data_IF_543420736033
#
_entry.id   IF_543420736033
#
_cell.length_a   1.000
_cell.length_b   1.000
_cell.length_c   1.000
_cell.angle_alpha   90.00
_cell.angle_beta   90.00
_cell.angle_gamma   90.00
#
_symmetry.space_group_name_H-M   'P 1'
#
loop_
_entity.id
_entity.type
_entity.pdbx_description
1 polymer ?
#
# COMPACT_ATOMS: atom_id res chain seq x y z
N UNK A 1 -2.92 13.83 5.44
CA UNK A 1 -1.69 13.35 5.42
C UNK A 1 -0.57 14.47 5.71
N UNK A 2 -0.31 13.78 6.80
CA UNK A 2 1.10 14.88 7.40
C UNK A 2 2.12 14.43 7.40
N UNK A 3 3.60 14.98 7.08
CA UNK A 3 4.84 14.52 6.98
C UNK A 3 5.35 15.75 8.40
N UNK A 4 5.88 14.90 9.37
CA UNK A 4 6.28 15.13 10.43
C UNK A 4 7.69 15.49 10.53
N UNK A 5 8.80 16.52 10.86
CA UNK A 5 9.82 16.84 10.65
C UNK A 5 9.94 17.47 12.19
N UNK A 6 11.92 17.50 12.55
CA UNK A 6 11.89 18.45 13.37
C UNK A 6 11.18 19.53 13.53
N UNK A 7 11.22 20.48 12.55
CA UNK A 7 10.48 21.36 12.09
C UNK A 7 9.01 21.75 12.14
N UNK A 8 8.87 20.73 12.80
CA UNK A 8 6.88 20.52 12.60
C UNK A 8 6.20 19.43 11.32
N UNK A 9 5.21 19.82 11.48
CA UNK A 9 4.16 19.42 10.52
C UNK A 9 3.75 20.16 9.27
N UNK A 10 4.10 18.85 8.35
CA UNK A 10 3.54 19.97 6.87
C UNK A 10 2.49 19.15 6.58
N UNK A 11 2.01 19.56 5.99
CA UNK A 11 0.62 18.86 4.96
C UNK A 11 0.95 18.42 3.64
N UNK A 12 1.23 17.39 3.35
CA UNK A 12 1.79 16.40 1.98
C UNK A 12 0.65 16.30 1.08
N UNK A 13 -0.87 16.01 1.56
CA UNK A 13 -1.83 15.82 0.47
C UNK A 13 -3.05 15.75 1.44
N UNK A 14 -4.04 16.26 0.71
CA UNK A 14 -5.30 16.18 1.12
C UNK A 14 -6.20 15.23 0.57
N UNK A 15 -7.08 14.46 1.44
CA UNK A 15 -7.82 13.43 0.44
C UNK A 15 -9.24 13.84 0.68
N UNK A 16 -9.54 14.55 -0.11
CA UNK A 16 -11.37 14.37 -0.47
C UNK A 16 -11.68 13.33 -0.81
N UNK A 17 -12.89 13.56 0.29
CA UNK A 17 -13.74 11.65 0.51
C UNK A 17 -15.13 12.18 -0.33
N UNK A 18 -15.43 13.10 0.03
CA UNK A 18 -16.76 13.93 -0.47
C UNK A 18 -17.75 13.15 0.16
N UNK A 19 -19.57 12.95 -0.14
CA UNK A 19 -20.25 12.07 0.64
C UNK A 19 -19.89 10.77 1.26
N UNK A 20 -18.74 10.09 0.95
CA UNK A 20 -18.62 8.92 1.48
C UNK A 20 -17.55 9.56 2.77
N UNK A 21 -17.39 10.25 3.52
CA UNK A 21 -16.58 10.71 4.50
C UNK A 21 -17.26 10.12 5.95
N UNK A 22 -16.54 9.37 6.38
CA UNK A 22 -16.87 8.49 7.90
C UNK A 22 -17.03 9.71 8.78
N UNK A 23 -18.54 10.12 9.16
CA UNK A 23 -19.04 10.68 9.75
C UNK A 23 -18.14 10.58 11.70
N UNK A 24 -17.84 12.04 11.99
CA UNK A 24 -16.91 11.99 13.33
C UNK A 24 -17.32 11.11 14.46
N UNK A 25 -18.61 11.03 14.69
CA UNK A 25 -19.32 9.85 15.81
C UNK A 25 -19.26 8.84 15.69
N UNK A 26 -19.08 8.23 14.43
CA UNK A 26 -18.49 6.59 13.83
C UNK A 26 -17.06 6.43 13.61
N UNK A 27 -16.38 7.67 13.43
CA UNK A 27 -15.05 7.18 13.31
C UNK A 27 -15.16 7.11 14.97
N UNK A 28 -14.88 7.46 15.87
CA UNK A 28 -15.07 7.28 17.45
C UNK A 28 -15.31 5.99 17.83
N UNK A 29 -16.34 4.80 16.97
CA UNK A 29 -16.85 3.72 17.33
C UNK A 29 -15.60 2.96 16.70
N UNK A 30 -14.66 3.17 16.21
CA UNK A 30 -13.67 1.94 14.72
C UNK A 30 -13.59 0.93 15.75
N UNK A 31 -13.59 0.66 16.56
CA UNK A 31 -14.11 -1.07 17.47
C UNK A 31 -15.06 -2.01 17.70
N UNK A 32 -16.03 -1.06 17.03
CA UNK A 32 -17.26 -1.89 16.92
C UNK A 32 -17.87 -2.11 15.55
N UNK A 33 -17.29 -1.02 14.64
CA UNK A 33 -17.31 -1.30 12.88
C UNK A 33 -16.96 -1.97 12.42
N UNK A 34 -18.21 -3.34 12.86
CA UNK A 34 -17.61 -4.82 11.66
C UNK A 34 -17.41 -3.88 10.25
N UNK A 35 -16.55 -5.07 9.55
CA UNK A 35 -16.00 -4.86 8.30
C UNK A 35 -17.49 -5.07 6.98
N UNK A 36 -17.95 -5.50 7.78
CA UNK A 36 -19.36 -5.49 6.56
C UNK A 36 -20.09 -4.69 6.63
N UNK A 37 -20.05 -3.51 5.64
CA UNK A 37 -21.14 -2.61 5.80
C UNK A 37 -21.04 -1.04 5.66
N UNK A 38 -19.30 -0.72 5.87
CA UNK A 38 -19.22 0.79 5.65
C UNK A 38 -19.64 1.43 4.59
N UNK A 39 -20.53 1.83 4.15
CA UNK A 39 -20.75 2.87 3.11
C UNK A 39 -19.54 3.60 3.04
N UNK A 40 -18.68 3.95 3.88
CA UNK A 40 -18.09 5.21 4.41
C UNK A 40 -16.17 4.70 3.44
N UNK A 41 -15.69 5.91 3.34
CA UNK A 41 -13.83 5.61 2.59
C UNK A 41 -13.40 5.26 3.84
N UNK A 42 -12.85 4.69 3.85
CA UNK A 42 -11.50 4.38 5.79
C UNK A 42 -10.51 4.30 4.65
N UNK A 43 -9.72 5.46 4.48
CA UNK A 43 -7.98 5.39 4.45
C UNK A 43 -7.74 4.58 5.38
N UNK A 44 -6.62 3.69 4.89
CA UNK A 44 -5.84 2.56 5.62
C UNK A 44 -4.71 3.01 5.65
N UNK A 45 -4.30 3.90 4.83
CA UNK A 45 -2.75 4.19 4.77
C UNK A 45 -2.40 5.02 3.45
N UNK A 46 -1.53 5.95 3.36
CA UNK A 46 -0.86 6.36 2.09
C UNK A 46 0.91 6.82 2.43
N UNK A 47 1.29 6.44 1.57
CA UNK A 47 2.76 6.26 1.40
C UNK A 47 3.37 7.19 0.05
N UNK A 48 4.60 7.75 0.50
CA UNK A 48 4.80 8.20 -0.87
C UNK A 48 6.30 8.42 -1.29
N UNK A 49 6.35 8.17 -2.88
CA UNK A 49 7.29 7.36 -3.41
C UNK A 49 7.82 7.84 -4.55
N UNK A 50 8.77 8.93 -4.59
CA UNK A 50 8.98 9.24 -5.99
C UNK A 50 8.02 10.61 -6.43
N UNK A 51 7.51 10.20 -7.45
CA UNK A 51 6.38 11.20 -7.88
C UNK A 51 5.02 10.53 -7.89
N UNK A 52 5.23 9.37 -6.81
CA UNK A 52 3.73 9.14 -6.63
C UNK A 52 3.73 8.56 -5.07
N UNK A 53 1.92 8.77 -5.02
CA UNK A 53 1.72 8.26 -3.93
C UNK A 53 0.72 6.94 -3.89
N UNK A 54 0.94 6.03 -3.07
CA UNK A 54 0.05 4.68 -2.80
C UNK A 54 -0.96 4.85 -1.90
N UNK A 55 -1.92 4.88 -2.34
CA UNK A 55 -2.86 4.94 -1.09
C UNK A 55 -4.33 3.86 -1.00
N UNK A 56 -3.92 3.66 0.08
CA UNK A 56 -4.34 2.49 0.52
C UNK A 56 -6.29 2.58 1.10
N UNK A 57 -7.14 1.91 0.99
CA UNK A 57 -8.31 2.12 1.56
C UNK A 57 -9.58 1.28 1.74
N UNK A 58 -10.17 1.31 2.37
CA UNK A 58 -11.40 0.20 2.77
C UNK A 58 -12.78 0.91 2.17
N UNK A 59 -13.23 0.60 1.27
CA UNK A 59 -14.95 0.94 0.66
C UNK A 59 -15.51 -0.30 0.26
N UNK A 60 -16.91 -0.45 1.17
CA UNK A 60 -17.74 -1.12 0.78
C UNK A 60 -17.51 -2.68 0.89
N UNK A 61 -16.71 -2.66 2.15
CA UNK A 61 -15.86 -4.27 1.98
C UNK A 61 -14.93 -4.71 1.73
N UNK A 62 -14.51 -3.76 0.73
CA UNK A 62 -13.27 -4.43 -0.49
C UNK A 62 -12.17 -3.36 0.01
N UNK A 63 -11.04 -3.78 0.10
CA UNK A 63 -9.84 -3.25 0.01
C UNK A 63 -9.20 -2.63 -1.28
N UNK A 64 -8.75 -1.45 -1.35
CA UNK A 64 -8.18 -0.99 -2.53
C UNK A 64 -7.14 -0.35 -2.36
N UNK A 65 -6.42 -0.29 -3.59
CA UNK A 65 -4.75 0.25 -3.60
C UNK A 65 -4.96 1.44 -5.04
N UNK A 66 -4.42 2.24 -4.95
CA UNK A 66 -4.64 3.18 -5.95
C UNK A 66 -2.93 3.59 -5.92
N UNK A 67 -2.65 4.18 -6.83
CA UNK A 67 -0.87 4.69 -6.97
C UNK A 67 -2.01 6.11 -8.13
N UNK A 68 -1.51 6.91 -7.39
CA UNK A 68 -1.42 8.84 -7.97
C UNK A 68 -0.71 9.49 -8.40
N UNK A 69 -0.39 9.52 -9.81
CA UNK A 69 0.60 10.81 -10.02
C UNK A 69 0.27 12.18 -9.45
N UNK A 70 1.69 12.54 -8.33
CA UNK A 70 2.01 13.85 -8.04
C UNK A 70 1.55 15.05 -8.49
N UNK A 71 1.96 15.04 -10.20
CA UNK A 71 1.93 16.00 -10.83
C UNK A 71 0.81 16.10 -11.72
N UNK A 72 -0.08 15.19 -11.83
CA UNK A 72 -1.08 15.35 -12.62
C UNK A 72 -2.27 14.92 -11.95
N UNK A 73 -2.02 14.92 -10.50
CA UNK A 73 -3.72 14.65 -9.52
C UNK A 73 -4.22 13.38 -10.20
N UNK A 74 -3.51 12.45 -10.64
CA UNK A 74 -4.81 11.63 -11.37
C UNK A 74 -4.27 9.88 -10.92
N UNK A 75 -5.65 9.22 -11.06
CA UNK A 75 -5.20 7.56 -10.99
C UNK A 75 -4.88 7.23 -11.85
N UNK A 76 -3.15 6.63 -11.61
CA UNK A 76 -2.65 5.97 -12.49
C UNK A 76 -2.87 4.42 -12.77
N UNK A 77 -3.17 3.63 -11.38
CA UNK A 77 -3.33 2.39 -11.34
C UNK A 77 -4.30 2.06 -9.69
N UNK A 78 -5.14 1.60 -10.33
CA UNK A 78 -6.00 0.96 -9.28
C UNK A 78 -6.35 -0.65 -9.12
N UNK A 79 -6.00 -1.29 -7.84
CA UNK A 79 -5.89 -2.31 -7.40
C UNK A 79 -6.92 -2.49 -6.42
N UNK A 80 -8.15 -4.17 -6.90
CA UNK A 80 -8.82 -4.27 -5.93
C UNK A 80 -8.31 -5.17 -4.90
N UNK A 81 -8.36 -5.52 -3.55
CA UNK A 81 -7.33 -6.21 -2.55
C UNK A 81 -7.44 -7.64 -2.79
N UNK A 82 -7.62 -8.27 -3.89
CA UNK A 82 -6.82 -9.69 -4.81
C UNK A 82 -5.95 -9.65 -5.31
N UNK A 83 -5.67 -8.47 -6.14
CA UNK A 83 -5.17 -7.93 -7.20
C UNK A 83 -3.66 -7.42 -7.00
N UNK A 84 -3.73 -6.63 -5.89
CA UNK A 84 -2.50 -5.76 -5.69
C UNK A 84 -1.29 -5.73 -6.20
N UNK A 85 -0.46 -4.82 -6.03
CA UNK A 85 0.88 -4.14 -6.96
C UNK A 85 1.44 -5.91 -6.59
N UNK A 86 2.33 -6.19 -7.65
CA UNK A 86 2.33 -7.34 -8.53
C UNK A 86 4.16 -7.33 -8.82
N UNK A 87 4.59 -8.33 -8.12
CA UNK A 87 6.40 -8.22 -8.75
C UNK A 87 6.95 -9.58 -9.75
N UNK A 88 7.52 -9.20 -10.36
CA UNK A 88 7.97 -10.65 -11.40
C UNK A 88 9.10 -10.90 -10.77
N UNK A 89 8.86 -12.61 -10.55
CA UNK A 89 9.73 -13.37 -10.10
C UNK A 89 10.98 -13.74 -11.30
N UNK A 90 12.25 -14.09 -10.99
CA UNK A 90 13.32 -14.51 -12.00
C UNK A 90 12.67 -15.41 -12.90
N UNK A 91 11.93 -16.45 -12.43
CA UNK A 91 11.15 -17.34 -12.98
C UNK A 91 9.82 -17.07 -14.01
N UNK A 92 9.72 -15.98 -14.01
CA UNK A 92 8.53 -15.16 -14.45
C UNK A 92 6.97 -15.09 -13.93
N UNK A 93 6.68 -16.02 -12.82
CA UNK A 93 6.06 -15.81 -11.96
C UNK A 93 6.05 -14.44 -11.17
N UNK A 94 4.60 -14.30 -10.79
CA UNK A 94 3.80 -13.06 -10.15
C UNK A 94 3.92 -13.51 -9.06
N UNK A 95 4.22 -12.11 -8.10
CA UNK A 95 3.67 -12.30 -6.40
C UNK A 95 2.91 -11.42 -6.36
N UNK A 96 1.75 -11.31 -5.70
CA UNK A 96 1.30 -10.56 -5.21
C UNK A 96 1.93 -9.22 -3.87
N UNK A 97 2.09 -8.12 -4.08
CA UNK A 97 2.59 -7.56 -2.80
C UNK A 97 1.37 -6.77 -1.73
N UNK A 98 1.71 -7.06 -1.08
CA UNK A 98 0.85 -6.40 0.05
C UNK A 98 1.52 -4.45 0.43
N UNK A 99 0.51 -3.69 -0.13
CA UNK A 99 1.42 -2.29 0.10
C UNK A 99 1.02 -1.87 1.49
N UNK A 100 0.91 -2.57 2.26
CA UNK A 100 0.78 -2.26 3.92
C UNK A 100 2.37 -2.58 4.15
N UNK A 101 2.71 -3.76 3.74
CA UNK A 101 4.43 -4.04 3.67
C UNK A 101 5.35 -3.61 3.03
N UNK A 102 4.99 -2.54 2.39
CA UNK A 102 5.87 -2.29 1.28
C UNK A 102 6.58 -0.80 1.92
N UNK A 103 7.72 -0.54 2.32
CA UNK A 103 8.90 0.33 2.89
C UNK A 103 8.71 1.57 1.53
N UNK A 104 8.70 2.78 1.85
CA UNK A 104 8.56 3.20 0.62
C UNK A 104 9.79 4.82 1.24
N UNK A 105 10.91 4.85 0.29
CA UNK A 105 11.60 6.26 0.93
C UNK A 105 12.24 6.58 -0.77
N UNK A 106 12.13 7.76 -0.72
CA UNK A 106 12.76 8.77 -1.84
C UNK A 106 12.33 7.73 -3.19
N UNK A 107 13.15 7.25 -3.75
CA UNK A 107 13.24 6.19 -5.06
C UNK A 107 13.27 4.92 -4.65
N UNK A 108 13.24 4.63 -3.46
CA UNK A 108 13.48 3.30 -2.83
C UNK A 108 12.14 2.51 -2.41
N UNK A 109 11.65 1.35 -2.84
CA UNK A 109 10.88 0.31 -2.27
C UNK A 109 11.63 -0.85 -1.97
N UNK A 110 11.23 -1.31 -0.77
CA UNK A 110 11.04 -2.79 0.11
C UNK A 110 10.69 -3.59 0.10
N UNK A 111 10.47 -4.40 0.19
CA UNK A 111 9.19 -5.64 0.69
C UNK A 111 10.11 -6.98 1.17
N UNK A 112 9.62 -7.64 1.87
CA UNK A 112 9.65 -8.95 2.05
C UNK A 112 8.96 -10.47 1.61
N UNK A 113 9.65 -11.27 1.11
CA UNK A 113 9.50 -11.94 0.52
C UNK A 113 9.57 -13.49 1.32
N UNK A 114 8.33 -14.39 1.59
CA UNK A 114 9.04 -16.00 2.04
C UNK A 114 10.08 -16.55 1.44
N UNK A 115 11.03 -17.01 2.30
CA UNK A 115 12.45 -17.76 1.16
C UNK A 115 11.56 -18.93 0.20
N UNK A 116 10.45 -19.58 0.79
CA UNK A 116 10.31 -21.03 0.00
C UNK A 116 9.57 -19.75 -1.61
N UNK A 117 8.45 -19.21 -1.63
CA UNK A 117 8.51 -18.12 -2.70
C UNK A 117 9.80 -17.51 -3.38
N UNK A 118 10.64 -17.03 -2.44
CA UNK A 118 11.78 -16.78 -3.52
C UNK A 118 12.74 -18.03 -4.07
N UNK A 119 12.71 -19.19 -3.34
CA UNK A 119 13.40 -20.29 -3.90
C UNK A 119 12.65 -20.95 -5.22
N UNK A 120 11.74 -21.07 -5.09
CA UNK A 120 10.26 -21.45 -6.28
C UNK A 120 10.35 -20.28 -7.01
N UNK A 121 10.74 -19.17 -7.27
CA UNK A 121 10.45 -18.12 -7.89
C UNK A 121 12.15 -18.07 -8.57
N UNK A 122 13.00 -18.69 -8.08
CA UNK A 122 14.31 -19.06 -9.09
C UNK A 122 15.35 -17.70 -8.70
N UNK A 123 15.12 -17.38 -7.31
CA UNK A 123 16.16 -16.66 -6.89
C UNK A 123 17.04 -17.44 -6.00
N UNK A 124 18.19 -16.93 -6.94
CA UNK A 124 19.49 -17.84 -6.62
C UNK A 124 19.96 -17.91 -4.91
N UNK A 125 20.83 -18.51 -4.16
CA UNK A 125 21.06 -18.79 -3.04
C UNK A 125 20.36 -18.55 -1.47
N UNK A 126 18.97 -18.77 -2.30
CA UNK A 126 17.64 -18.53 -1.08
C UNK A 126 17.14 -20.33 -0.68
N UNK A 127 17.22 -20.79 0.56
CA UNK A 127 16.93 -22.18 0.51
C UNK A 127 15.17 -21.85 1.03
N UNK A 128 14.62 -22.93 0.73
CA UNK A 128 13.19 -22.67 1.23
C UNK A 128 12.52 -22.47 2.48
N UNK A 129 13.33 -23.42 3.60
CA UNK A 129 13.64 -23.03 5.52
C UNK A 129 14.49 -21.92 5.62
N UNK A 130 14.48 -20.96 4.71
CA UNK A 130 15.88 -19.59 4.93
C UNK A 130 14.85 -18.72 5.35
N UNK A 131 15.60 -17.27 5.87
CA UNK A 131 14.97 -16.17 6.38
C UNK A 131 14.45 -15.45 5.00
N UNK A 132 12.87 -14.87 5.32
CA UNK A 132 12.95 -14.14 4.56
C UNK A 132 13.75 -12.89 3.65
N UNK A 133 13.24 -13.18 1.69
CA UNK A 133 14.54 -12.35 1.39
C UNK A 133 13.93 -10.91 1.28
N UNK A 134 14.81 -10.09 1.64
CA UNK A 134 14.54 -8.50 1.39
C UNK A 134 14.47 -7.75 -0.21
N UNK A 135 13.57 -7.71 -0.85
CA UNK A 135 13.52 -7.00 -2.32
C UNK A 135 13.58 -5.79 -1.78
N UNK A 136 14.43 -5.22 -2.84
CA UNK A 136 14.66 -3.84 -2.77
C UNK A 136 15.27 -3.59 -4.34
N UNK A 137 14.28 -2.55 -4.93
CA UNK A 137 14.21 -1.75 -5.95
C UNK A 137 14.34 -0.24 -5.50
N UNK A 138 15.02 0.05 -6.94
CA UNK A 138 14.90 1.94 -7.11
C UNK A 138 13.82 1.94 -8.31
N UNK A 139 12.91 2.82 -8.34
CA UNK A 139 11.80 3.56 -8.98
C UNK A 139 12.55 4.71 -9.63
#
# INVERSE_FOLDING_TARGET
VFSVTKNGETSICILEKGTYKLPEEEARKVQEVTPNGSSYFRTMGVSSVSNYYVISYLFKTKLYDEVWDKTDNRIISRFDGKSGISFRLPNGNKIGINTRSLYLDGNTVAFSISADVAAEGGVSGVNEDGNPVLVVMKI
#
